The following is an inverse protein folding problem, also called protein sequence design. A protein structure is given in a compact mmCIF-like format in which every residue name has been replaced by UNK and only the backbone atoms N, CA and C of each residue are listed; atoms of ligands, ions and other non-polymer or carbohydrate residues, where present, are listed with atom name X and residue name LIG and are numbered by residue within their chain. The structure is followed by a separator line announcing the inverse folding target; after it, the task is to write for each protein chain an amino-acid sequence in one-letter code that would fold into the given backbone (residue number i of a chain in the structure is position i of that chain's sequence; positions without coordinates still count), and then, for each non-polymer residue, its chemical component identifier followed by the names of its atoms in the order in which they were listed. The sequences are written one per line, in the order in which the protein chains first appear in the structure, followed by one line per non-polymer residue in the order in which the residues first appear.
data_IF_894132490621
#
_entry.id   IF_894132490621
#
_cell.length_a   1.000
_cell.length_b   1.000
_cell.length_c   1.000
_cell.angle_alpha   90.00
_cell.angle_beta   90.00
_cell.angle_gamma   90.00
#
_symmetry.space_group_name_H-M   'P 1'
#
loop_
_entity.id
_entity.type
_entity.pdbx_description
1 polymer ?
#
# COMPACT_ATOMS: atom_id res chain seq x y z
N UNK A 1 50.22 8.11 -39.71
CA UNK A 1 49.71 7.79 -38.57
C UNK A 1 48.73 8.06 -37.81
N UNK A 2 47.20 8.30 -38.03
CA UNK A 2 46.03 9.44 -38.03
C UNK A 2 45.58 8.49 -36.54
N UNK A 3 45.93 9.10 -35.46
CA UNK A 3 44.71 9.00 -34.18
C UNK A 3 43.54 9.11 -34.23
N UNK A 4 42.80 8.03 -34.45
CA UNK A 4 41.11 8.06 -34.54
C UNK A 4 40.85 8.00 -33.02
N UNK A 5 41.10 9.35 -32.33
CA UNK A 5 40.31 9.61 -30.71
C UNK A 5 38.91 9.17 -30.90
N UNK A 6 38.55 7.83 -30.67
CA UNK A 6 37.41 7.40 -30.07
C UNK A 6 36.75 8.54 -29.14
N UNK A 7 35.73 9.02 -30.27
CA UNK A 7 34.69 10.22 -29.69
C UNK A 7 33.65 9.14 -29.14
N UNK A 8 33.27 9.13 -28.34
CA UNK A 8 32.14 8.23 -27.56
C UNK A 8 30.67 8.83 -28.50
N UNK A 9 30.02 7.77 -29.07
CA UNK A 9 28.49 8.05 -29.05
C UNK A 9 27.73 8.98 -28.97
N UNK A 10 27.52 9.88 -29.25
CA UNK A 10 26.81 10.88 -29.14
C UNK A 10 25.26 10.75 -28.57
N UNK A 11 24.82 9.69 -29.09
CA UNK A 11 23.69 8.50 -28.51
C UNK A 11 23.07 8.81 -27.12
N UNK A 12 22.46 9.01 -25.95
CA UNK A 12 21.87 8.83 -25.00
C UNK A 12 21.19 7.82 -24.61
N UNK A 13 20.93 6.97 -23.60
CA UNK A 13 19.84 6.36 -23.56
C UNK A 13 18.63 6.78 -23.55
N UNK A 14 17.58 5.62 -23.58
CA UNK A 14 16.21 5.97 -22.93
C UNK A 14 15.82 5.67 -21.52
N UNK A 15 15.50 6.20 -20.90
CA UNK A 15 14.99 6.32 -19.46
C UNK A 15 13.97 5.49 -18.97
N UNK A 16 13.62 4.53 -20.02
CA UNK A 16 12.98 3.01 -19.54
C UNK A 16 14.05 2.13 -19.12
N UNK A 17 15.43 2.52 -19.85
CA UNK A 17 16.34 1.57 -19.84
C UNK A 17 16.69 1.61 -18.34
N UNK A 18 17.29 2.91 -18.21
CA UNK A 18 17.80 3.16 -16.78
C UNK A 18 17.19 2.70 -15.39
N UNK A 19 15.96 3.08 -15.72
CA UNK A 19 14.90 2.69 -14.61
C UNK A 19 14.54 0.88 -14.95
N UNK A 20 15.32 0.22 -15.90
CA UNK A 20 14.46 -1.32 -15.89
C UNK A 20 15.77 -1.63 -15.45
N UNK A 21 17.00 -0.95 -15.67
CA UNK A 21 18.13 -0.98 -14.76
C UNK A 21 18.43 -1.03 -13.18
N UNK A 22 17.25 -0.52 -12.49
CA UNK A 22 17.36 -0.33 -11.19
C UNK A 22 17.79 -0.86 -10.44
N UNK A 23 17.06 -2.71 -10.42
CA UNK A 23 17.73 -4.18 -9.48
C UNK A 23 18.92 -3.72 -8.84
N UNK A 24 20.03 -4.14 -10.43
CA UNK A 24 20.88 -3.80 -9.65
C UNK A 24 21.73 -2.71 -10.26
N UNK A 25 21.24 -1.58 -10.77
CA UNK A 25 21.98 -0.09 -10.71
C UNK A 25 21.93 0.54 -8.98
N UNK A 26 20.67 0.55 -8.67
CA UNK A 26 21.04 0.96 -7.62
C UNK A 26 21.74 0.84 -6.56
N UNK A 27 22.40 -0.46 -6.65
CA UNK A 27 23.10 -0.59 -5.55
C UNK A 27 24.93 -0.84 -6.29
N UNK A 28 24.65 -0.60 -7.15
CA UNK A 28 26.25 0.11 -7.86
C UNK A 28 26.81 -1.58 -7.83
N UNK A 29 25.81 -2.78 -8.44
CA UNK A 29 26.30 -4.00 -9.25
C UNK A 29 26.75 -3.99 -10.45
N UNK A 30 28.04 -4.45 -10.59
CA UNK A 30 28.62 -5.61 -10.01
C UNK A 30 29.71 -4.81 -9.17
N UNK A 31 30.21 -3.75 -9.39
CA UNK A 31 31.46 -3.03 -8.18
C UNK A 31 31.14 -3.15 -7.04
N UNK A 32 29.98 -3.26 -6.56
CA UNK A 32 29.73 -3.26 -5.03
C UNK A 32 28.53 -3.93 -4.74
N UNK A 33 28.31 -4.45 -3.49
CA UNK A 33 27.14 -4.79 -2.83
C UNK A 33 26.26 -6.47 -3.45
N UNK A 34 27.25 -6.73 -4.22
CA UNK A 34 26.83 -8.17 -4.76
C UNK A 34 26.25 -9.32 -3.77
N UNK A 35 26.74 -9.43 -2.39
CA UNK A 35 25.75 -9.87 -1.98
C UNK A 35 24.21 -9.49 -1.43
N UNK A 36 24.57 -8.31 -1.47
CA UNK A 36 23.12 -7.88 -1.27
C UNK A 36 22.47 -8.07 -2.58
N UNK A 37 23.10 -7.88 -3.49
CA UNK A 37 22.09 -7.64 -4.66
C UNK A 37 21.15 -9.69 -4.76
N UNK A 38 22.18 -10.09 -4.92
CA UNK A 38 22.14 -11.66 -4.94
C UNK A 38 21.05 -12.34 -4.05
N UNK A 39 20.95 -11.71 -2.23
CA UNK A 39 19.78 -11.87 -1.60
C UNK A 39 18.91 -11.32 -1.94
N UNK A 40 18.41 -9.81 -2.77
CA UNK A 40 18.00 -9.69 -2.67
C UNK A 40 17.08 -9.58 -4.40
N UNK A 41 17.37 -10.65 -5.14
CA UNK A 41 16.91 -10.16 -6.45
C UNK A 41 16.94 -12.02 -6.92
N UNK A 42 15.76 -12.29 -7.45
CA UNK A 42 14.36 -11.36 -7.69
C UNK A 42 13.64 -10.55 -6.47
N UNK A 43 13.05 -9.20 -6.91
CA UNK A 43 12.37 -9.14 -5.72
C UNK A 43 11.28 -9.54 -5.35
N UNK A 44 10.81 -9.78 -3.96
CA UNK A 44 9.56 -10.66 -3.62
C UNK A 44 8.16 -10.24 -4.75
N UNK A 45 7.91 -8.67 -4.07
CA UNK A 45 7.12 -8.32 -4.55
C UNK A 45 6.97 -6.07 -5.33
N UNK A 46 6.45 -5.93 -6.29
CA UNK A 46 6.59 -4.69 -6.95
C UNK A 46 4.59 -4.26 -7.20
N UNK A 47 4.45 -3.25 -7.13
CA UNK A 47 3.20 -2.34 -7.12
C UNK A 47 3.48 -1.13 -7.76
N UNK A 48 2.68 -1.04 -8.90
CA UNK A 48 2.40 0.35 -9.63
C UNK A 48 1.23 0.24 -10.45
N UNK A 49 0.78 1.50 -11.38
CA UNK A 49 -0.33 1.55 -11.92
C UNK A 49 -0.10 1.09 -13.08
N UNK A 50 -1.31 0.61 -13.98
CA UNK A 50 -1.77 0.17 -15.07
C UNK A 50 -0.71 0.26 -16.03
N UNK A 51 -0.62 1.34 -16.12
CA UNK A 51 0.14 2.44 -17.06
C UNK A 51 1.51 1.51 -17.18
N UNK A 52 2.56 1.07 -16.59
CA UNK A 52 3.79 0.25 -16.40
C UNK A 52 3.71 -0.79 -16.98
N UNK A 53 2.60 -1.17 -17.70
CA UNK A 53 2.35 -2.50 -18.29
C UNK A 53 3.17 -2.59 -19.85
N UNK A 54 3.22 -0.91 -19.86
CA UNK A 54 3.66 -0.90 -21.15
C UNK A 54 5.30 0.06 -20.80
N UNK A 55 5.14 0.28 -20.13
CA UNK A 55 6.90 0.71 -19.62
C UNK A 55 7.83 0.15 -18.74
N UNK A 56 7.82 0.64 -17.07
CA UNK A 56 8.89 0.13 -16.28
C UNK A 56 8.64 -1.46 -15.84
N UNK A 57 7.17 -1.70 -15.99
CA UNK A 57 7.25 -3.92 -16.09
C UNK A 57 8.08 -4.53 -17.28
N UNK A 58 8.05 -3.69 -18.40
CA UNK A 58 8.42 -4.45 -19.64
C UNK A 58 9.75 -4.24 -19.73
N UNK A 59 10.37 -3.57 -19.14
CA UNK A 59 11.83 -2.92 -19.44
C UNK A 59 12.70 -3.79 -18.17
N UNK A 60 11.68 -3.65 -17.19
CA UNK A 60 12.67 -4.95 -15.91
C UNK A 60 12.55 -6.28 -16.94
N UNK A 61 11.49 -6.86 -16.83
CA UNK A 61 11.94 -7.80 -17.44
C UNK A 61 12.65 -8.63 -19.00
N UNK A 62 12.64 -7.25 -19.46
CA UNK A 62 13.69 -7.54 -20.86
C UNK A 62 15.01 -7.84 -19.93
N UNK A 63 15.34 -6.55 -19.21
CA UNK A 63 16.83 -6.19 -18.56
C UNK A 63 17.21 -7.49 -18.07
N UNK A 64 16.16 -8.03 -17.02
CA UNK A 64 16.57 -9.04 -15.95
C UNK A 64 16.63 -10.11 -16.76
N UNK A 65 15.99 -10.75 -17.51
CA UNK A 65 16.19 -12.03 -18.14
C UNK A 65 17.07 -11.73 -19.41
N UNK A 66 17.94 -10.76 -20.28
CA UNK A 66 18.94 -10.58 -20.63
C UNK A 66 20.09 -10.62 -19.94
N UNK A 67 20.30 -10.37 -18.75
CA UNK A 67 21.07 -10.13 -17.62
C UNK A 67 21.41 -11.79 -17.18
N UNK A 68 20.60 -11.44 -16.25
CA UNK A 68 20.41 -12.82 -15.34
C UNK A 68 19.61 -13.88 -15.69
N UNK A 69 18.66 -14.05 -17.18
CA UNK A 69 18.11 -15.19 -17.28
C UNK A 69 16.73 -15.45 -16.27
N UNK A 70 16.25 -14.56 -15.32
CA UNK A 70 15.19 -14.90 -14.69
C UNK A 70 14.34 -13.60 -14.57
N UNK A 71 13.37 -13.87 -14.02
CA UNK A 71 12.28 -12.40 -13.95
C UNK A 71 12.66 -11.93 -12.78
N UNK A 72 12.23 -10.31 -12.57
CA UNK A 72 13.03 -9.56 -11.71
C UNK A 72 12.41 -9.05 -10.15
N UNK A 73 10.98 -9.88 -10.17
CA UNK A 73 10.14 -9.97 -9.37
C UNK A 73 9.17 -11.46 -8.85
N UNK A 74 9.17 -11.48 -7.84
CA UNK A 74 7.91 -12.27 -7.72
C UNK A 74 6.36 -12.67 -8.48
N UNK A 75 6.03 -11.59 -7.18
CA UNK A 75 4.71 -11.27 -7.59
C UNK A 75 4.57 -9.66 -7.93
N UNK A 76 3.63 -9.22 -8.26
CA UNK A 76 3.23 -7.78 -9.08
C UNK A 76 1.45 -7.75 -9.04
N UNK A 77 1.09 -7.01 -8.18
CA UNK A 77 0.28 -5.93 -8.12
C UNK A 77 0.21 -4.76 -8.97
N UNK A 78 -1.00 -4.45 -9.95
CA UNK A 78 -1.10 -3.57 -10.90
C UNK A 78 -2.42 -2.69 -10.07
N UNK A 79 -2.11 -1.72 -10.19
CA UNK A 79 -3.30 -0.59 -9.70
C UNK A 79 -3.91 0.00 -10.52
N UNK A 80 -5.33 0.27 -10.61
CA UNK A 80 -5.89 1.05 -11.68
C UNK A 80 -5.58 2.14 -11.22
N UNK A 81 -5.96 3.69 -12.54
CA UNK A 81 -5.80 4.67 -12.86
C UNK A 81 -7.14 5.45 -11.63
N UNK A 82 -6.31 6.30 -10.61
CA UNK A 82 -6.88 7.81 -10.42
C UNK A 82 -6.88 8.86 -11.16
N UNK A 83 -8.61 9.36 -11.59
CA UNK A 83 -8.72 10.10 -12.66
C UNK A 83 -9.37 11.43 -11.65
N UNK A 84 -9.31 12.48 -12.40
CA UNK A 84 -10.12 13.85 -12.03
C UNK A 84 -11.90 12.85 -11.62
N UNK A 85 -12.46 13.93 -11.18
CA UNK A 85 -14.01 13.98 -10.57
C UNK A 85 -14.58 14.03 -11.82
N UNK A 86 -14.04 14.31 -13.20
CA UNK A 86 -14.81 14.87 -14.27
C UNK A 86 -14.36 13.33 -15.57
N UNK A 87 -13.53 12.25 -14.83
CA UNK A 87 -12.83 11.67 -15.51
C UNK A 87 -11.67 11.16 -16.44
N UNK A 88 -11.26 12.46 -16.27
CA UNK A 88 -10.41 12.89 -17.22
C UNK A 88 -8.79 12.33 -16.45
N UNK A 89 -7.41 12.11 -17.16
CA UNK A 89 -6.19 11.28 -16.35
C UNK A 89 -6.08 13.14 -15.97
N UNK A 90 -5.56 12.53 -14.41
CA UNK A 90 -4.76 13.78 -13.41
C UNK A 90 -3.28 14.45 -14.17
N UNK A 91 -3.53 15.63 -14.32
CA UNK A 91 -2.24 16.04 -14.81
C UNK A 91 -1.63 17.42 -13.70
N UNK A 92 -0.46 17.69 -13.22
CA UNK A 92 0.41 18.41 -13.25
C UNK A 92 0.01 20.07 -13.67
N UNK A 93 -0.42 19.83 -15.34
CA UNK A 93 -0.53 20.98 -16.01
C UNK A 93 -1.89 21.83 -15.70
N UNK A 94 -2.81 20.32 -15.93
CA UNK A 94 -4.07 20.96 -15.86
C UNK A 94 -4.71 21.15 -14.85
N UNK A 95 -3.53 21.19 -13.34
CA UNK A 95 -4.73 21.04 -12.32
C UNK A 95 -5.92 20.43 -11.65
N UNK A 96 -5.97 19.66 -12.57
CA UNK A 96 -7.81 18.94 -12.03
C UNK A 96 -7.43 18.40 -11.29
N UNK A 97 -6.99 18.13 -10.25
CA UNK A 97 -6.67 16.96 -8.98
C UNK A 97 -6.30 18.27 -7.64
N UNK A 98 -7.25 17.61 -6.50
CA UNK A 98 -7.00 18.16 -5.58
C UNK A 98 -5.61 18.21 -5.19
N UNK A 99 -4.85 18.95 -4.04
CA UNK A 99 -3.58 19.21 -3.64
C UNK A 99 -3.47 17.70 -2.51
N UNK A 100 -3.02 16.52 -2.60
CA UNK A 100 -2.80 15.37 -1.38
C UNK A 100 -2.30 15.81 -0.46
N UNK A 101 -1.59 17.19 0.19
CA UNK A 101 -1.18 17.59 0.87
C UNK A 101 -2.56 18.33 1.79
N UNK A 102 -2.91 19.38 1.19
CA UNK A 102 -4.59 19.58 1.77
C UNK A 102 -5.14 18.78 2.08
N UNK A 103 -5.85 17.37 1.62
CA UNK A 103 -6.26 16.94 1.81
C UNK A 103 -6.01 15.56 2.61
N UNK A 104 -4.95 15.72 3.31
CA UNK A 104 -4.46 15.39 4.19
C UNK A 104 -4.40 15.95 5.27
N UNK A 105 -4.07 17.28 5.57
CA UNK A 105 -4.33 17.65 6.27
C UNK A 105 -5.63 18.03 6.80
N UNK A 106 -6.75 18.24 6.11
CA UNK A 106 -8.25 18.68 6.11
C UNK A 106 -8.70 17.18 6.67
N UNK A 107 -8.53 15.97 6.10
CA UNK A 107 -9.00 14.74 6.63
C UNK A 107 -8.32 13.47 7.51
N UNK A 108 -6.88 13.64 6.89
CA UNK A 108 -5.93 12.77 8.15
C UNK A 108 -5.38 11.62 6.70
N UNK A 109 -4.13 11.46 6.82
CA UNK A 109 -3.59 10.47 5.90
C UNK A 109 -4.30 9.17 6.15
N UNK A 110 -4.75 8.60 6.97
CA UNK A 110 -5.70 7.15 7.20
C UNK A 110 -6.96 7.24 6.42
N UNK A 111 -7.73 8.52 6.34
CA UNK A 111 -9.02 8.65 5.62
C UNK A 111 -8.55 8.42 4.16
N UNK A 112 -7.56 9.03 3.39
CA UNK A 112 -6.89 9.07 2.02
C UNK A 112 -6.87 7.47 1.76
N UNK A 113 -6.26 6.66 2.76
CA UNK A 113 -5.35 5.31 2.74
C UNK A 113 -6.45 4.51 2.18
N UNK A 114 -7.60 4.64 3.14
CA UNK A 114 -8.83 3.65 3.50
C UNK A 114 -9.85 4.21 2.25
N UNK A 115 -10.06 5.19 1.72
CA UNK A 115 -10.91 5.53 0.99
C UNK A 115 -10.12 4.98 -0.35
N UNK A 116 -8.47 5.11 -0.77
CA UNK A 116 -8.08 4.38 -2.47
C UNK A 116 -8.02 2.74 -2.24
N UNK A 117 -7.38 2.45 -0.52
CA UNK A 117 -7.72 0.96 -0.43
C UNK A 117 -9.28 0.31 -0.45
N UNK A 118 -10.46 0.81 -0.10
CA UNK A 118 -11.60 0.67 -0.38
C UNK A 118 -11.93 0.81 -1.66
N UNK A 119 -11.60 1.44 -2.72
CA UNK A 119 -11.37 1.57 -4.16
C UNK A 119 -11.93 0.64 -5.26
N UNK A 120 -12.06 0.65 -6.36
CA UNK A 120 -11.93 -0.02 -7.76
C UNK A 120 -10.08 -0.49 -7.83
N UNK A 121 -9.84 0.90 -7.45
CA UNK A 121 -8.35 0.71 -7.60
C UNK A 121 -7.59 -0.59 -7.38
N UNK A 122 -7.83 -1.05 -6.52
CA UNK A 122 -7.08 -2.43 -6.06
C UNK A 122 -7.44 -3.60 -6.62
N UNK A 123 -9.10 -3.03 -7.83
CA UNK A 123 -8.82 -4.33 -8.89
C UNK A 123 -8.35 -3.72 -10.17
N UNK A 124 -7.27 -3.25 -10.61
CA UNK A 124 -6.78 -2.69 -11.67
C UNK A 124 -7.96 -1.54 -12.40
N UNK A 125 -8.88 -0.95 -11.65
CA UNK A 125 -9.30 -0.39 -12.47
C UNK A 125 -9.59 1.13 -11.76
N UNK A 126 -10.82 2.31 -12.75
CA UNK A 126 -10.51 3.63 -12.82
C UNK A 126 -11.38 3.77 -11.29
N UNK A 127 -10.91 4.86 -10.69
CA UNK A 127 -11.40 5.47 -9.71
C UNK A 127 -11.70 7.50 -9.86
N UNK A 128 -12.61 7.84 -10.14
CA UNK A 128 -12.91 9.30 -10.27
C UNK A 128 -12.80 9.52 -8.58
N UNK A 129 -11.69 10.49 -8.58
CA UNK A 129 -11.27 11.05 -7.08
C UNK A 129 -12.47 12.36 -6.70
N UNK A 130 -13.00 12.18 -5.39
CA UNK A 130 -13.64 13.09 -4.76
C UNK A 130 -13.40 13.28 -3.60
N UNK A 131 -13.25 14.62 -2.88
CA UNK A 131 -12.67 14.42 -1.90
C UNK A 131 -13.88 14.05 -0.48
N UNK A 132 -15.38 14.51 -1.01
CA UNK A 132 -16.32 13.93 -0.30
C UNK A 132 -16.41 12.44 0.04
N UNK A 133 -15.58 11.59 -0.71
CA UNK A 133 -15.69 10.21 -0.25
C UNK A 133 -14.74 10.22 0.41
N UNK A 134 -13.29 11.16 1.07
CA UNK A 134 -12.56 10.75 1.73
C UNK A 134 -13.30 11.56 3.26
N UNK A 135 -13.89 12.46 2.88
CA UNK A 135 -14.80 12.80 4.60
C UNK A 135 -16.03 11.46 4.73
N UNK A 136 -16.48 11.10 4.07
CA UNK A 136 -17.31 9.80 4.47
C UNK A 136 -16.61 8.94 5.00
N UNK A 137 -15.62 8.54 4.34
CA UNK A 137 -14.58 7.06 5.50
C UNK A 137 -14.39 8.07 6.85
N UNK A 138 -13.81 8.92 6.92
CA UNK A 138 -14.13 9.65 8.42
C UNK A 138 -15.12 9.13 8.70
N UNK A 139 -16.45 10.08 8.35
CA UNK A 139 -17.58 9.92 9.11
C UNK A 139 -18.13 8.30 9.34
N UNK A 140 -17.44 7.64 8.76
CA UNK A 140 -18.44 6.38 8.39
C UNK A 140 -17.49 5.02 9.10
N UNK A 141 -16.38 5.35 9.03
CA UNK A 141 -15.77 4.02 9.68
C UNK A 141 -14.91 4.46 10.89
N UNK A 142 -13.82 6.09 10.46
CA UNK A 142 -13.33 6.60 12.06
C UNK A 142 -14.03 7.03 12.95
N UNK A 143 -14.95 8.21 12.63
CA UNK A 143 -15.71 8.17 14.13
C UNK A 143 -16.21 7.43 14.65
N UNK A 144 -17.32 6.18 14.57
CA UNK A 144 -17.61 5.25 14.86
C UNK A 144 -16.80 4.19 15.53
N UNK A 145 -15.50 4.31 15.06
CA UNK A 145 -14.40 3.41 15.65
C UNK A 145 -13.72 3.92 16.78
N UNK A 146 -14.12 5.54 16.47
CA UNK A 146 -13.08 6.45 17.76
C UNK A 146 -14.56 6.33 18.96
N UNK A 147 -15.15 6.46 18.69
CA UNK A 147 -16.55 5.96 19.74
C UNK A 147 -16.89 5.40 20.22
N UNK A 148 -16.46 4.20 19.87
CA UNK A 148 -16.16 2.63 20.70
C UNK A 148 -15.05 2.39 21.53
N UNK A 149 -14.07 3.22 20.94
CA UNK A 149 -13.14 3.10 21.86
C UNK A 149 -13.43 4.34 23.26
N UNK A 150 -13.78 5.38 22.52
CA UNK A 150 -13.85 6.48 23.66
C UNK A 150 -15.06 5.76 25.00
N UNK A 151 -16.12 5.24 23.92
CA UNK A 151 -17.22 4.22 25.11
C UNK A 151 -16.51 3.67 25.91
N UNK A 152 -15.40 2.52 25.74
CA UNK A 152 -14.62 1.42 26.40
C UNK A 152 -13.94 2.43 27.75
N UNK A 153 -13.09 3.40 27.31
CA UNK A 153 -12.12 4.12 28.17
C UNK A 153 -13.08 4.71 29.22
N UNK A 154 -14.04 5.21 29.02
CA UNK A 154 -15.50 5.98 29.78
C UNK A 154 -15.92 4.89 30.98
N UNK A 155 -16.59 3.67 30.31
CA UNK A 155 -17.07 2.78 31.47
C UNK A 155 -15.59 2.27 32.26
N UNK A 156 -14.52 1.84 31.53
CA UNK A 156 -13.56 1.95 32.52
C UNK A 156 -13.29 2.43 33.42
N UNK A 157 -13.30 3.92 33.52
CA UNK A 157 -12.88 5.37 34.11
C UNK A 157 -14.46 5.23 34.97
N UNK A 158 -15.13 5.00 35.04
CA UNK A 158 -16.77 4.32 35.38
C UNK A 158 -16.68 3.38 36.72
N UNK A 159 -15.95 2.22 36.28
CA UNK A 159 -16.28 1.25 37.46
C UNK A 159 -14.88 1.43 37.53
N UNK A 160 -13.84 1.51 37.45
CA UNK A 160 -12.71 2.09 38.73
C UNK A 160 -12.99 2.97 39.57
N UNK A 161 -14.22 4.23 39.05
CA UNK A 161 -14.41 5.26 39.89
C UNK A 161 -15.59 5.25 41.25
N UNK A 162 -15.75 3.79 40.82
CA UNK A 162 -17.24 2.93 41.33
C UNK A 162 -16.96 2.12 42.50
N UNK A 163 -15.40 1.52 42.61
CA UNK A 163 -15.20 0.41 43.19
C UNK A 163 -14.00 0.51 43.64
N UNK A 164 -13.34 0.02 44.30
CA UNK A 164 -12.10 -0.23 45.28
C UNK A 164 -10.86 -1.29 44.10
N UNK A 165 -11.47 -1.28 42.92
CA UNK A 165 -10.71 -2.27 42.43
C UNK A 165 -9.94 -1.87 41.01
N UNK A 166 -9.25 -1.23 40.29
CA UNK A 166 -8.91 -1.63 39.15
C UNK A 166 -9.40 -2.44 37.63
N UNK A 167 -10.07 -1.93 36.51
CA UNK A 167 -10.19 -2.80 35.37
C UNK A 167 -8.59 -3.73 34.90
N UNK A 168 -9.13 -5.12 34.85
CA UNK A 168 -8.18 -6.00 34.18
C UNK A 168 -9.13 -6.78 33.36
N UNK A 169 -8.66 -6.32 31.90
CA UNK A 169 -9.00 -7.01 30.56
C UNK A 169 -8.93 -9.18 31.22
N UNK A 170 -10.50 -9.40 30.94
CA UNK A 170 -10.37 -10.84 30.91
C UNK A 170 -9.49 -11.45 29.92
N UNK A 171 -8.86 -12.46 30.32
CA UNK A 171 -8.45 -13.55 29.09
C UNK A 171 -9.51 -14.04 28.32
N UNK A 172 -9.05 -14.00 26.65
CA UNK A 172 -10.49 -14.77 25.68
C UNK A 172 -10.74 -16.13 25.95
N UNK A 173 -10.38 -17.00 26.93
CA UNK A 173 -10.30 -18.49 27.24
C UNK A 173 -11.74 -18.14 28.77
N UNK A 174 -11.45 -16.97 29.55
CA UNK A 174 -12.59 -17.46 30.45
C UNK A 174 -13.71 -16.39 29.97
N UNK A 175 -13.92 -15.14 29.27
CA UNK A 175 -15.00 -15.17 28.15
C UNK A 175 -15.56 -16.30 27.61
N UNK A 176 -15.09 -17.14 26.96
CA UNK A 176 -15.64 -17.92 25.89
C UNK A 176 -16.15 -19.00 26.78
N UNK A 177 -15.69 -19.41 28.45
CA UNK A 177 -16.17 -20.90 29.02
C UNK A 177 -17.16 -20.03 29.73
N UNK A 178 -17.21 -18.48 30.32
CA UNK A 178 -17.67 -18.13 31.41
C UNK A 178 -18.80 -16.62 30.73
N UNK A 179 -18.78 -16.03 30.13
CA UNK A 179 -19.03 -15.03 29.03
C UNK A 179 -20.53 -15.46 28.73
N UNK A 180 -21.10 -13.84 28.34
CA UNK A 180 -22.41 -14.05 27.50
C UNK A 180 -22.41 -14.66 26.43
N UNK A 181 -23.48 -14.61 25.79
CA UNK A 181 -23.45 -14.79 24.13
C UNK A 181 -23.08 -13.90 23.22
N UNK A 182 -23.28 -12.90 23.15
CA UNK A 182 -22.29 -11.79 22.61
C UNK A 182 -20.90 -11.50 22.58
N UNK A 183 -20.49 -11.98 23.81
CA UNK A 183 -19.01 -11.82 24.04
C UNK A 183 -18.29 -13.07 23.03
N UNK A 184 -18.55 -13.74 23.29
CA UNK A 184 -18.70 -15.23 22.51
C UNK A 184 -18.88 -15.04 21.17
N UNK A 185 -19.90 -14.55 20.61
CA UNK A 185 -20.16 -14.25 19.14
C UNK A 185 -18.71 -13.08 18.95
N UNK A 186 -18.53 -12.02 19.37
CA UNK A 186 -17.90 -10.98 19.05
C UNK A 186 -16.59 -11.77 19.21
N UNK A 187 -15.53 -12.58 20.12
CA UNK A 187 -14.15 -13.45 20.09
C UNK A 187 -14.53 -14.37 18.70
N UNK A 188 -15.32 -14.98 18.43
CA UNK A 188 -15.71 -15.88 17.19
C UNK A 188 -15.84 -15.14 15.67
N UNK A 189 -16.22 -13.99 15.70
CA UNK A 189 -16.20 -13.49 14.40
C UNK A 189 -14.65 -12.66 14.31
N UNK A 190 -14.39 -12.71 15.27
CA UNK A 190 -12.90 -12.15 15.28
C UNK A 190 -11.89 -12.96 14.69
N UNK A 191 -11.91 -13.61 15.42
CA UNK A 191 -11.26 -15.12 15.15
C UNK A 191 -11.18 -15.13 13.18
N UNK A 192 -12.55 -14.83 13.25
CA UNK A 192 -13.13 -15.57 11.49
C UNK A 192 -12.31 -14.75 10.71
N UNK A 193 -12.50 -13.37 11.01
CA UNK A 193 -11.86 -12.13 10.09
C UNK A 193 -10.32 -12.12 10.30
N UNK A 194 -9.75 -12.48 11.68
CA UNK A 194 -8.39 -13.02 11.18
C UNK A 194 -7.71 -13.98 10.05
N UNK A 195 -8.78 -14.97 10.27
CA UNK A 195 -8.59 -15.92 9.13
C UNK A 195 -8.79 -15.76 8.22
N UNK A 196 -9.76 -14.79 7.42
CA UNK A 196 -9.59 -14.78 6.23
C UNK A 196 -8.88 -13.34 5.87
N UNK A 197 -8.05 -12.80 6.64
CA UNK A 197 -6.98 -11.72 6.58
C UNK A 197 -6.05 -12.36 6.00
N UNK A 198 -5.57 -13.65 7.15
CA UNK A 198 -4.03 -14.29 6.92
C UNK A 198 -4.30 -15.05 5.11
N UNK A 199 -5.31 -15.52 5.13
CA UNK A 199 -5.48 -16.13 3.87
C UNK A 199 -5.52 -15.24 2.61
N UNK A 200 -5.69 -14.39 2.75
CA UNK A 200 -6.15 -13.42 1.19
C UNK A 200 -4.52 -12.64 1.27
N UNK A 201 -3.54 -13.05 2.21
CA UNK A 201 -2.26 -12.17 1.91
C UNK A 201 -1.31 -12.85 1.98
N UNK A 202 -1.13 -13.90 1.99
CA UNK A 202 -0.72 -15.32 2.11
C UNK A 202 -0.21 -15.72 0.84
N UNK A 203 -1.75 -15.78 0.00
CA UNK A 203 -2.15 -15.92 -1.18
C UNK A 203 -2.09 -15.11 -2.47
#
# INVERSE_FOLDING_TARGET
MHACLSAGSPQVFDCWFESGSMPYGQIHYPFENAETFEKGFPADFIAEGLDQTRGWFYTLMVISTALFDRPPFQNLIVNGLVLAADGRKMSKRLKNYPDPTEVVHAHGADALRVYLVNSPVVKAEALRFRIEGVKDVVKDVFLPWFHACRFLIQEVIRYESAGDRKFEPCKASALISKGNSMDRWIISSTQSLVKVRHTRLSS
#
